data_IF_700020294623
#
_entry.id   IF_700020294623
#
_cell.length_a   1.000
_cell.length_b   1.000
_cell.length_c   1.000
_cell.angle_alpha   90.00
_cell.angle_beta   90.00
_cell.angle_gamma   90.00
#
_symmetry.space_group_name_H-M   'P 1'
#
loop_
_entity.id
_entity.type
_entity.pdbx_description
1 polymer ?
#
# COMPACT_ATOMS: atom_id res chain seq x y z
N UNK A 1 -2.65 -3.02 10.23
CA UNK A 1 -2.57 -4.74 9.84
C UNK A 1 -1.65 -5.17 10.39
N UNK A 2 -2.03 -5.76 11.67
CA UNK A 2 -0.93 -7.08 11.73
C UNK A 2 -0.51 -8.15 11.26
N UNK A 3 0.74 -8.35 11.23
CA UNK A 3 1.12 -9.56 10.39
C UNK A 3 2.28 -10.21 10.41
N UNK A 4 2.69 -11.34 10.14
CA UNK A 4 3.75 -11.82 10.30
C UNK A 4 5.17 -11.65 10.68
N UNK A 5 5.96 -11.99 11.11
CA UNK A 5 7.56 -11.30 11.53
C UNK A 5 8.18 -11.94 9.76
N UNK A 6 7.96 -13.01 9.63
CA UNK A 6 8.10 -13.16 7.81
C UNK A 6 7.59 -12.49 6.59
N UNK A 7 6.33 -12.28 7.16
CA UNK A 7 5.43 -11.56 5.83
C UNK A 7 5.93 -9.98 5.82
N UNK A 8 6.78 -9.12 7.58
CA UNK A 8 7.04 -8.60 7.05
C UNK A 8 8.38 -7.81 6.85
N UNK A 9 9.32 -9.54 7.20
CA UNK A 9 10.78 -9.54 6.44
C UNK A 9 10.53 -9.08 5.46
N UNK A 10 9.54 -9.94 4.28
CA UNK A 10 9.22 -9.61 2.65
C UNK A 10 9.04 -8.63 2.44
N UNK A 11 7.68 -8.04 3.43
CA UNK A 11 7.18 -6.45 2.80
C UNK A 11 8.72 -5.60 2.66
N UNK A 12 9.31 -5.44 3.88
CA UNK A 12 10.66 -4.39 3.79
C UNK A 12 11.41 -4.62 2.48
N UNK A 13 11.90 -5.91 2.13
CA UNK A 13 12.83 -6.70 1.25
C UNK A 13 12.29 -6.62 0.12
N UNK A 14 11.06 -7.21 -0.31
CA UNK A 14 10.35 -6.95 -1.71
C UNK A 14 9.76 -5.77 -1.93
N UNK A 15 8.67 -5.86 -0.76
CA UNK A 15 7.01 -4.83 -1.46
C UNK A 15 7.72 -3.11 -1.54
N UNK A 16 8.19 -2.96 -0.55
CA UNK A 16 9.15 -1.10 -0.09
C UNK A 16 9.94 -0.84 -1.55
N UNK A 17 11.26 -1.61 -1.54
CA UNK A 17 11.68 -1.64 -2.86
C UNK A 17 11.21 -1.54 -4.20
N UNK A 18 10.53 -2.76 -4.26
CA UNK A 18 10.03 -2.97 -5.80
C UNK A 18 8.53 -3.17 -6.15
N UNK A 19 7.41 -3.00 -5.26
CA UNK A 19 6.10 -3.01 -6.03
C UNK A 19 5.28 -2.27 -6.16
N UNK A 20 5.24 -2.67 -7.28
CA UNK A 20 4.28 -1.51 -8.08
C UNK A 20 3.40 -2.20 -8.78
N UNK A 21 1.94 -1.82 -9.51
CA UNK A 21 1.09 -2.71 -10.46
C UNK A 21 0.94 -1.12 -11.59
N UNK A 22 -0.04 -1.29 -12.49
CA UNK A 22 -0.23 -1.03 -13.40
C UNK A 22 -1.44 -0.37 -13.09
N UNK A 23 -2.42 -0.92 -12.47
CA UNK A 23 -3.67 -0.01 -11.42
C UNK A 23 -4.01 -1.37 -10.13
N UNK A 24 -4.73 0.31 -9.26
CA UNK A 24 -5.35 -0.75 -8.24
C UNK A 24 -6.85 -0.27 -7.51
N UNK A 25 -7.96 -0.79 -7.68
CA UNK A 25 -9.02 -1.01 -7.55
C UNK A 25 -9.41 0.07 -8.34
N UNK A 26 -9.38 -0.54 -9.82
CA UNK A 26 -9.33 0.35 -10.88
C UNK A 26 -9.06 1.71 -11.39
N UNK A 27 -8.16 2.25 -10.32
CA UNK A 27 -7.18 3.25 -10.72
C UNK A 27 -5.83 3.13 -11.29
N UNK A 28 -4.88 3.58 -12.01
CA UNK A 28 -4.13 4.05 -12.87
C UNK A 28 -3.26 4.52 -12.03
N UNK A 29 -1.77 3.65 -11.89
CA UNK A 29 -0.49 4.03 -11.38
C UNK A 29 -0.16 4.98 -12.12
N UNK A 30 0.50 6.82 -11.22
CA UNK A 30 1.23 6.93 -12.09
C UNK A 30 2.37 7.44 -11.69
N UNK A 31 2.96 6.67 -10.48
CA UNK A 31 3.75 6.99 -9.99
C UNK A 31 3.98 6.09 -8.52
N UNK A 32 4.75 5.89 -8.10
CA UNK A 32 5.27 5.30 -6.80
C UNK A 32 6.76 5.74 -5.87
N UNK A 33 6.22 6.43 -4.76
CA UNK A 33 7.03 7.41 -3.94
C UNK A 33 7.60 6.08 -3.00
N UNK A 34 8.81 5.90 -2.43
CA UNK A 34 9.15 4.86 -1.84
C UNK A 34 10.24 5.20 -0.29
N UNK A 35 10.11 6.65 -0.31
CA UNK A 35 10.45 7.43 1.29
C UNK A 35 10.15 6.80 2.26
N UNK A 36 9.03 6.38 2.81
CA UNK A 36 8.03 5.97 3.88
C UNK A 36 7.27 4.93 3.73
N UNK A 37 8.02 3.93 3.05
CA UNK A 37 7.52 2.66 2.86
C UNK A 37 6.90 2.70 0.82
N UNK A 38 5.85 2.74 0.73
CA UNK A 38 5.34 2.29 -0.88
C UNK A 38 4.08 3.25 -0.81
N UNK A 39 4.01 3.96 -1.47
CA UNK A 39 2.93 5.36 -2.24
C UNK A 39 2.91 5.29 -3.42
N UNK A 40 1.65 4.93 -3.77
CA UNK A 40 0.84 4.82 -4.88
C UNK A 40 0.24 5.64 -5.26
N UNK A 41 0.61 6.74 -6.62
CA UNK A 41 0.35 8.15 -6.78
C UNK A 41 -0.78 7.58 -7.66
N UNK A 42 -2.09 7.69 -7.99
CA UNK A 42 -2.81 7.63 -8.81
C UNK A 42 -3.58 8.80 -9.38
N UNK A 43 -4.31 7.91 -10.76
CA UNK A 43 -4.74 9.00 -11.04
C UNK A 43 -6.10 9.71 -10.26
N UNK A 44 -6.80 11.18 -10.87
CA UNK A 44 -8.01 11.56 -9.89
C UNK A 44 -7.17 12.35 -8.47
N UNK A 45 -5.51 12.43 -8.42
CA UNK A 45 -5.13 13.19 -7.77
C UNK A 45 -5.58 11.87 -5.91
N UNK A 46 -6.24 10.48 -6.37
CA UNK A 46 -5.81 9.82 -5.38
C UNK A 46 -4.69 9.13 -5.24
N UNK A 47 -4.39 8.70 -3.88
CA UNK A 47 -3.27 7.69 -3.54
C UNK A 47 -3.45 7.09 -2.00
N UNK A 48 -2.86 5.84 -2.38
CA UNK A 48 -2.62 4.75 -1.08
C UNK A 48 -1.16 4.48 -0.73
N UNK A 49 -1.00 4.23 0.88
CA UNK A 49 0.42 4.33 0.84
C UNK A 49 0.21 2.93 2.10
N UNK A 50 1.51 2.33 1.93
CA UNK A 50 1.51 1.33 2.81
C UNK A 50 2.87 1.25 3.32
N UNK A 51 2.88 1.49 4.57
CA UNK A 51 3.95 2.00 5.51
C UNK A 51 4.68 1.19 6.66
N UNK A 52 5.67 0.25 6.85
CA UNK A 52 6.09 -0.59 7.89
C UNK A 52 6.48 0.20 8.84
N UNK A 53 5.97 -0.27 10.42
CA UNK A 53 5.86 -0.02 11.57
C UNK A 53 7.16 -0.16 11.87
N UNK A 54 7.85 0.68 12.70
CA UNK A 54 9.39 1.00 13.26
C UNK A 54 9.71 -0.55 13.83
N UNK A 55 8.59 -0.40 14.79
CA UNK A 55 9.07 -1.34 15.83
C UNK A 55 7.78 -2.87 16.23
N UNK A 56 7.00 -3.20 15.40
CA UNK A 56 6.21 -4.22 15.35
C UNK A 56 5.81 -4.41 13.75
N UNK A 57 5.53 -5.85 13.99
CA UNK A 57 4.94 -6.60 12.84
C UNK A 57 4.06 -6.01 12.36
N UNK A 58 3.79 -4.81 11.78
CA UNK A 58 2.08 -3.92 11.34
C UNK A 58 2.47 -3.08 10.29
N UNK A 59 1.71 -2.98 9.75
CA UNK A 59 1.52 -2.24 8.51
C UNK A 59 0.47 -1.15 7.90
N UNK A 60 0.96 -0.14 8.22
CA UNK A 60 -0.14 1.20 8.37
C UNK A 60 -0.33 1.57 7.02
N UNK A 61 -1.93 1.56 6.72
CA UNK A 61 -2.23 1.89 5.16
C UNK A 61 -2.79 3.23 5.46
N UNK A 62 -2.91 3.65 4.43
CA UNK A 62 -3.55 5.43 4.38
C UNK A 62 -4.05 5.35 3.00
N UNK A 63 -5.22 6.02 3.01
CA UNK A 63 -5.62 6.13 1.28
C UNK A 63 -5.91 7.50 1.62
N UNK A 64 -6.23 7.63 0.26
CA UNK A 64 -6.89 9.43 0.08
C UNK A 64 -7.95 9.31 -1.83
N UNK A 65 -9.01 9.80 -1.93
CA UNK A 65 -9.61 9.58 -2.64
C UNK A 65 -10.89 10.76 -3.07
N UNK A 66 -12.14 10.67 -3.83
CA UNK A 66 -12.40 11.56 -4.04
C UNK A 66 -13.65 11.12 -3.06
N UNK A 67 -14.20 10.28 -2.50
CA UNK A 67 -15.20 9.37 -2.42
C UNK A 67 -14.32 8.57 -1.34
N UNK A 68 -15.51 8.42 -0.23
CA UNK A 68 -15.18 7.00 1.15
C UNK A 68 -15.26 5.75 0.25
N UNK A 69 -16.37 5.13 -0.53
CA UNK A 69 -16.07 4.12 -1.25
C UNK A 69 -15.20 4.09 -1.80
N UNK A 70 -14.55 4.49 -2.39
CA UNK A 70 -13.14 4.32 -3.44
C UNK A 70 -11.90 4.65 -1.88
N UNK A 71 -11.89 5.11 -0.78
CA UNK A 71 -11.03 5.02 0.17
C UNK A 71 -11.04 3.69 0.30
N UNK A 72 -12.04 3.07 0.75
CA UNK A 72 -11.91 2.10 1.51
C UNK A 72 -12.18 0.69 0.28
N UNK A 73 -12.43 0.74 -0.87
CA UNK A 73 -11.90 0.03 -2.02
C UNK A 73 -10.40 -0.06 -2.30
N UNK A 74 -9.31 1.31 -1.97
CA UNK A 74 -7.89 1.25 -1.72
C UNK A 74 -7.76 0.45 -0.87
N UNK A 75 -8.05 0.88 0.70
CA UNK A 75 -7.82 0.29 1.53
C UNK A 75 -7.82 -1.03 1.57
N UNK A 76 -9.19 -1.82 1.45
CA UNK A 76 -8.96 -3.13 1.06
C UNK A 76 -8.61 -4.15 -0.20
N UNK A 77 -7.68 -3.34 -1.16
CA UNK A 77 -6.58 -3.50 -2.26
C UNK A 77 -5.46 -4.00 -1.26
N UNK A 78 -5.06 -2.35 -0.94
CA UNK A 78 -3.68 -2.70 -0.13
C UNK A 78 -3.25 -3.74 0.69
N UNK A 79 -4.32 -4.15 1.62
CA UNK A 79 -4.74 -5.25 2.41
C UNK A 79 -4.23 -6.43 2.21
N UNK A 80 -4.92 -6.86 0.70
CA UNK A 80 -5.06 -7.69 0.30
C UNK A 80 -3.42 -7.90 -0.62
N UNK A 81 -2.68 -6.76 -0.65
CA UNK A 81 -1.31 -7.29 -1.09
C UNK A 81 -0.39 -7.19 0.03
N UNK A 82 -0.74 -6.74 1.14
CA UNK A 82 0.25 -7.15 1.70
C UNK A 82 -0.10 -8.88 2.67
N UNK A 83 -1.20 -8.62 2.72
CA UNK A 83 -1.82 -10.45 3.26
C UNK A 83 -1.39 -11.53 2.33
N UNK A 84 -1.12 -11.64 1.18
CA UNK A 84 -0.37 -12.02 0.26
C UNK A 84 1.22 -12.45 0.51
N UNK A 85 1.67 -11.95 1.32
CA UNK A 85 3.13 -12.15 1.06
C UNK A 85 3.44 -13.41 1.78
#
# INVERSE_FOLDING_TARGET
LSITDEQMARFRAETVPAYTADEIAGKRVLDVDRRDGVKLLLEGDAWVMMRPSGTEPLVRIYAEAATTDEVNELLDAAETVVTSL
#
